data_IF_568621847385
#
_entry.id   IF_568621847385
#
_cell.length_a   1.000
_cell.length_b   1.000
_cell.length_c   1.000
_cell.angle_alpha   90.00
_cell.angle_beta   90.00
_cell.angle_gamma   90.00
#
_symmetry.space_group_name_H-M   'P 1'
#
loop_
_entity.id
_entity.type
_entity.pdbx_description
1 polymer ?
#
# COMPACT_ATOMS: atom_id res chain seq x y z
N UNK A 1 -19.90 28.99 12.44
CA UNK A 1 -19.17 28.57 14.06
C UNK A 1 -18.16 27.92 12.89
N UNK A 2 -17.07 28.07 12.74
CA UNK A 2 -15.60 26.71 12.07
C UNK A 2 -15.78 25.66 14.13
N UNK A 3 -16.51 24.71 13.35
CA UNK A 3 -16.13 23.54 14.73
C UNK A 3 -14.48 23.14 14.21
N UNK A 4 -14.23 23.46 15.07
CA UNK A 4 -11.95 23.38 15.46
C UNK A 4 -12.10 21.99 15.03
N UNK A 5 -12.11 21.40 13.83
CA UNK A 5 -11.35 20.45 13.26
C UNK A 5 -10.40 19.98 13.81
N UNK A 6 -9.25 20.74 14.75
CA UNK A 6 -8.49 20.51 15.47
C UNK A 6 -8.68 19.88 17.09
N UNK A 7 -9.97 20.05 17.58
CA UNK A 7 -10.28 19.87 18.83
C UNK A 7 -10.48 18.10 18.88
N UNK A 8 -10.68 17.57 18.46
CA UNK A 8 -10.59 16.17 18.42
C UNK A 8 -9.51 15.09 18.05
N UNK A 9 -8.90 15.91 17.45
CA UNK A 9 -7.64 15.05 17.20
C UNK A 9 -6.46 14.53 18.47
N UNK A 10 -5.66 13.54 18.48
CA UNK A 10 -5.43 12.39 18.99
C UNK A 10 -4.24 12.81 19.47
N UNK A 11 -4.20 13.59 21.06
CA UNK A 11 -2.96 14.48 21.17
C UNK A 11 -1.89 13.36 21.80
N UNK A 12 -1.88 12.05 21.93
CA UNK A 12 -1.15 10.92 22.53
C UNK A 12 -0.78 9.88 21.49
N UNK A 13 -0.03 8.78 21.63
CA UNK A 13 -0.17 7.60 20.64
C UNK A 13 -0.36 6.75 21.82
N UNK A 14 -1.17 5.80 21.89
CA UNK A 14 -1.72 5.23 22.40
C UNK A 14 -1.41 3.48 22.23
N UNK A 15 -0.44 2.90 21.59
CA UNK A 15 -0.35 1.71 20.60
C UNK A 15 -1.36 0.31 20.86
N UNK A 16 -1.80 0.37 22.35
CA UNK A 16 -2.70 -0.81 22.54
C UNK A 16 -4.21 -0.39 22.59
N UNK A 17 -4.97 1.30 22.75
CA UNK A 17 -5.68 1.70 22.39
C UNK A 17 -6.47 1.41 21.08
N UNK A 18 -6.61 0.29 20.47
CA UNK A 18 -7.36 0.11 19.62
C UNK A 18 -9.11 0.57 19.40
N UNK A 19 -9.55 1.59 20.44
CA UNK A 19 -10.96 1.94 20.50
C UNK A 19 -11.06 3.33 20.14
N UNK A 20 -9.32 3.75 19.96
CA UNK A 20 -9.71 4.90 19.37
C UNK A 20 -9.82 5.16 17.79
N UNK A 21 -10.20 5.83 17.31
CA UNK A 21 -10.51 6.20 15.86
C UNK A 21 -9.03 6.71 15.23
N UNK A 22 -8.25 7.17 15.94
CA UNK A 22 -6.82 7.64 15.75
C UNK A 22 -6.20 6.69 15.82
N UNK A 23 -5.79 5.36 16.71
CA UNK A 23 -5.29 4.44 16.76
C UNK A 23 -5.45 3.62 15.56
N UNK A 24 -6.86 3.27 15.41
CA UNK A 24 -7.19 2.31 14.23
C UNK A 24 -6.39 2.83 12.96
N UNK A 25 -7.24 4.10 12.82
CA UNK A 25 -6.06 4.40 11.36
C UNK A 25 -4.71 4.49 11.30
N UNK A 26 -4.13 4.94 12.70
CA UNK A 26 -2.63 4.69 12.47
C UNK A 26 -2.24 2.97 11.85
N UNK A 27 -2.69 2.24 13.12
CA UNK A 27 -2.14 0.70 12.61
C UNK A 27 -2.97 0.06 11.33
N UNK A 28 -3.99 0.42 10.80
CA UNK A 28 -4.48 0.21 9.32
C UNK A 28 -3.54 1.18 8.46
N UNK A 29 -3.07 2.08 8.48
CA UNK A 29 -2.31 2.93 8.03
C UNK A 29 -0.74 2.47 7.89
N UNK A 30 -0.60 1.88 8.58
CA UNK A 30 1.35 1.22 8.16
C UNK A 30 0.97 -0.19 7.94
N UNK A 31 -0.11 -0.80 8.11
CA UNK A 31 -0.24 -2.29 7.71
C UNK A 31 -0.61 -1.80 6.40
N UNK A 32 -1.36 -1.61 6.31
CA UNK A 32 -1.55 -1.11 4.73
C UNK A 32 -0.65 -0.99 3.78
N UNK A 33 0.38 0.34 4.06
CA UNK A 33 1.27 0.87 3.78
C UNK A 33 2.64 -0.52 3.49
N UNK A 34 2.75 -1.46 4.71
CA UNK A 34 3.61 -2.56 4.93
C UNK A 34 3.05 -3.49 3.80
N UNK A 35 2.24 -3.50 3.59
CA UNK A 35 1.27 -4.91 2.51
C UNK A 35 1.71 -3.93 1.12
N UNK A 36 1.56 -2.95 1.26
CA UNK A 36 1.96 -2.37 -0.25
C UNK A 36 2.93 -2.38 -0.89
N UNK A 37 4.38 -1.84 0.35
CA UNK A 37 5.37 -2.05 -0.18
C UNK A 37 6.35 -3.66 0.23
N UNK A 38 5.57 -4.53 1.19
CA UNK A 38 5.25 -5.74 0.43
C UNK A 38 4.93 -6.54 -0.80
N UNK A 39 4.12 -6.26 -1.77
CA UNK A 39 3.65 -6.13 -2.84
C UNK A 39 4.68 -5.50 -3.80
N UNK A 40 4.81 -4.33 -3.68
CA UNK A 40 5.59 -3.95 -4.57
C UNK A 40 6.92 -4.21 -5.23
N UNK A 41 7.48 -5.03 -3.95
CA UNK A 41 9.20 -5.11 -4.09
C UNK A 41 8.70 -6.82 -4.10
N UNK A 42 7.87 -7.29 -4.32
CA UNK A 42 7.68 -8.64 -3.82
C UNK A 42 8.90 -9.60 -5.34
N UNK A 43 8.55 -8.80 -6.67
CA UNK A 43 9.07 -9.34 -7.62
C UNK A 43 10.59 -9.26 -7.85
N UNK A 44 11.12 -8.44 -6.83
CA UNK A 44 13.02 -8.18 -6.29
C UNK A 44 13.55 -9.59 -6.39
N UNK A 45 13.57 -9.99 -5.11
CA UNK A 45 14.37 -10.80 -4.79
C UNK A 45 13.87 -12.61 -5.61
N UNK A 46 12.63 -12.46 -6.71
CA UNK A 46 12.43 -13.61 -7.50
C UNK A 46 12.96 -13.30 -8.74
N UNK A 47 13.63 -12.25 -8.67
CA UNK A 47 14.33 -11.87 -10.44
C UNK A 47 15.01 -12.80 -11.10
N UNK A 48 16.26 -13.14 -10.49
CA UNK A 48 17.27 -14.36 -10.77
C UNK A 48 16.46 -15.63 -11.53
N UNK A 49 15.01 -16.20 -10.72
CA UNK A 49 14.67 -16.91 -11.54
C UNK A 49 13.42 -16.51 -12.85
N UNK A 50 12.92 -15.79 -12.48
CA UNK A 50 12.15 -14.93 -13.52
C UNK A 50 13.10 -14.55 -14.97
N UNK A 51 14.35 -13.93 -14.68
CA UNK A 51 14.96 -13.54 -15.37
C UNK A 51 15.72 -14.90 -16.42
N UNK A 52 15.95 -15.77 -15.56
CA UNK A 52 16.07 -17.00 -16.35
C UNK A 52 15.50 -17.82 -17.16
N UNK A 53 13.60 -17.40 -16.48
CA UNK A 53 12.67 -18.40 -17.44
C UNK A 53 12.75 -17.37 -18.52
N UNK A 54 12.44 -16.11 -18.92
CA UNK A 54 12.71 -15.34 -19.70
C UNK A 54 13.52 -14.93 -20.84
N UNK A 55 14.62 -15.34 -20.14
CA UNK A 55 15.79 -15.00 -20.76
C UNK A 55 16.80 -13.68 -21.13
N UNK A 56 16.35 -12.69 -19.60
CA UNK A 56 16.18 -11.69 -19.91
C UNK A 56 17.63 -10.83 -19.81
N UNK A 57 18.04 -9.99 -20.36
CA UNK A 57 19.18 -9.08 -20.85
C UNK A 57 19.00 -8.06 -19.21
N UNK A 58 20.66 -8.06 -18.78
CA UNK A 58 20.85 -6.49 -18.29
C UNK A 58 20.04 -5.57 -18.59
N UNK A 59 19.28 -4.78 -19.81
CA UNK A 59 19.06 -3.22 -20.25
C UNK A 59 17.44 -3.77 -19.69
N UNK A 60 16.85 -5.41 -20.05
CA UNK A 60 15.51 -5.29 -19.67
C UNK A 60 15.23 -5.54 -18.03
N UNK A 61 16.44 -5.90 -17.71
CA UNK A 61 16.03 -6.05 -15.75
C UNK A 61 16.45 -4.45 -15.57
N UNK A 62 16.92 -3.77 -15.68
CA UNK A 62 17.11 -2.20 -16.16
C UNK A 62 15.55 -1.65 -16.02
N UNK A 63 14.78 -1.58 -17.10
CA UNK A 63 14.02 -1.20 -17.81
C UNK A 63 13.15 -1.76 -16.29
N UNK A 64 12.49 -3.01 -16.55
CA UNK A 64 11.66 -3.76 -15.08
C UNK A 64 11.78 -2.71 -14.00
N UNK A 65 12.91 -2.69 -13.47
CA UNK A 65 13.34 -1.56 -12.42
C UNK A 65 12.75 0.28 -12.26
N UNK A 66 13.42 0.22 -13.65
CA UNK A 66 13.07 1.66 -14.02
C UNK A 66 11.07 1.74 -14.10
N UNK A 67 10.42 0.81 -14.77
CA UNK A 67 9.11 0.60 -14.91
C UNK A 67 8.65 0.75 -13.66
N UNK A 68 8.87 -0.11 -12.52
CA UNK A 68 8.35 -0.39 -11.44
C UNK A 68 8.46 1.05 -10.33
N UNK A 69 9.22 1.65 -10.71
CA UNK A 69 9.27 3.24 -10.19
C UNK A 69 8.56 4.34 -10.95
N UNK A 70 8.44 4.58 -11.96
CA UNK A 70 8.28 5.21 -13.01
C UNK A 70 6.56 6.28 -12.61
N UNK A 71 5.75 4.57 -12.66
CA UNK A 71 4.20 5.75 -12.55
C UNK A 71 4.04 6.19 -11.00
N UNK A 72 5.31 5.77 -10.42
CA UNK A 72 4.76 6.34 -8.45
C UNK A 72 4.73 7.75 -8.83
N UNK A 73 5.51 8.45 -9.52
CA UNK A 73 5.45 9.67 -9.71
C UNK A 73 3.79 10.24 -9.97
N UNK A 74 3.41 9.99 -10.94
CA UNK A 74 2.36 10.30 -11.41
C UNK A 74 0.85 10.12 -10.76
N UNK A 75 1.22 8.92 -9.86
CA UNK A 75 0.08 8.31 -9.26
C UNK A 75 0.18 9.11 -7.92
N UNK A 76 1.13 9.40 -7.49
CA UNK A 76 1.38 10.61 -6.28
C UNK A 76 0.54 11.53 -6.24
N UNK A 77 0.95 12.23 -7.30
CA UNK A 77 -0.03 13.66 -7.88
C UNK A 77 -1.13 14.15 -7.69
N UNK A 78 -2.16 12.08 -8.49
CA UNK A 78 -3.68 12.11 -8.12
C UNK A 78 -4.19 11.71 -6.76
N UNK A 79 -3.26 10.82 -6.08
CA UNK A 79 -3.75 10.58 -5.16
C UNK A 79 -4.01 11.20 -4.05
N UNK A 80 -3.02 12.38 -3.95
CA UNK A 80 -3.47 13.34 -2.64
C UNK A 80 -5.10 14.32 -2.86
N UNK A 81 -5.02 14.54 -4.34
CA UNK A 81 -6.76 15.34 -4.82
C UNK A 81 -7.40 14.36 -4.43
N UNK A 82 -7.09 12.84 -4.68
CA UNK A 82 -8.21 12.21 -4.64
C UNK A 82 -8.67 12.04 -2.85
N UNK A 83 -7.73 11.90 -1.76
CA UNK A 83 -7.59 11.95 -0.93
C UNK A 83 -8.34 13.33 -0.09
N UNK A 84 -8.51 14.52 -0.61
CA UNK A 84 -8.94 15.58 -0.50
C UNK A 84 -10.24 15.73 -0.70
N UNK A 85 -10.58 15.27 -1.75
CA UNK A 85 -12.47 14.60 -2.54
C UNK A 85 -12.79 13.99 -1.62
N UNK A 86 -12.09 12.63 -1.53
CA UNK A 86 -13.25 11.33 -1.24
C UNK A 86 -12.49 10.72 0.22
N UNK A 87 -11.89 11.15 0.69
CA UNK A 87 -11.22 10.80 2.33
C UNK A 87 -10.27 9.77 2.27
N UNK A 88 -9.39 9.51 3.15
CA UNK A 88 -8.37 8.72 2.74
C UNK A 88 -8.88 7.31 3.33
N UNK A 89 -9.97 7.16 3.61
CA UNK A 89 -10.46 5.78 3.88
C UNK A 89 -11.10 5.09 2.56
N UNK A 90 -12.03 5.90 1.59
CA UNK A 90 -11.96 5.62 0.42
C UNK A 90 -10.51 5.00 -0.71
N UNK A 91 -10.00 6.24 -0.25
CA UNK A 91 -8.82 6.57 -1.64
C UNK A 91 -7.94 5.03 -1.16
N UNK A 92 -7.92 4.95 -0.46
CA UNK A 92 -6.61 3.57 0.55
C UNK A 92 -7.03 2.94 0.19
N UNK A 93 -8.44 1.98 0.59
CA UNK A 93 -9.08 0.75 -0.08
C UNK A 93 -8.98 0.30 -1.11
N UNK A 94 -9.65 2.33 -2.33
CA UNK A 94 -9.65 1.90 -3.52
C UNK A 94 -7.81 1.35 -4.19
N UNK A 95 -7.07 2.02 -3.83
CA UNK A 95 -5.43 1.76 -3.84
C UNK A 95 -5.06 0.47 -3.57
N UNK A 96 -5.77 -0.60 -2.41
CA UNK A 96 -5.03 -1.54 -2.23
C UNK A 96 -5.98 -2.64 -2.92
N UNK A 97 -7.45 -2.70 -3.78
CA UNK A 97 -7.93 -3.67 -4.49
C UNK A 97 -7.91 -3.38 -5.57
N UNK A 98 -7.73 -1.82 -6.47
CA UNK A 98 -7.62 -1.96 -7.25
C UNK A 98 -5.82 -2.42 -7.85
N UNK A 99 -5.21 -1.94 -7.34
CA UNK A 99 -3.38 -1.74 -6.69
C UNK A 99 -3.01 -3.53 -6.76
N UNK A 100 -4.29 -4.57 -6.51
CA UNK A 100 -3.79 -5.99 -6.21
C UNK A 100 -4.18 -7.07 -7.15
N UNK A 101 -4.94 -6.14 -8.87
CA UNK A 101 -5.47 -6.02 -10.17
C UNK A 101 -3.87 -6.71 -10.51
N UNK A 102 -3.13 -5.80 -10.76
CA UNK A 102 -1.51 -6.07 -11.65
C UNK A 102 -0.55 -7.16 -10.66
N UNK A 103 -0.52 -6.93 -9.24
CA UNK A 103 -0.22 -8.03 -8.36
C UNK A 103 -0.69 -9.67 -8.82
N UNK A 104 -1.93 -9.35 -9.51
CA UNK A 104 -2.49 -11.03 -9.98
C UNK A 104 -2.22 -10.99 -11.08
N UNK A 105 -1.80 -10.07 -11.51
CA UNK A 105 -1.57 -10.21 -13.23
C UNK A 105 -0.62 -10.57 -13.37
N UNK A 106 0.72 -9.95 -12.58
CA UNK A 106 2.12 -10.47 -13.01
C UNK A 106 2.49 -11.84 -12.98
N UNK A 107 1.37 -12.66 -12.33
CA UNK A 107 1.86 -13.87 -11.71
C UNK A 107 1.48 -14.94 -13.42
N UNK A 108 0.92 -14.02 -14.26
CA UNK A 108 0.10 -14.37 -15.61
C UNK A 108 0.95 -14.26 -16.82
N UNK A 109 2.36 -13.41 -16.88
CA UNK A 109 3.15 -12.94 -17.70
C UNK A 109 3.77 -13.87 -18.02
N UNK A 110 4.25 -14.26 -19.50
CA UNK A 110 4.90 -15.37 -19.92
C UNK A 110 5.86 -14.66 -21.57
N UNK A 111 6.16 -13.12 -21.53
CA UNK A 111 6.65 -12.39 -21.86
C UNK A 111 7.63 -11.64 -20.91
N UNK A 112 8.93 -10.63 -21.80
CA UNK A 112 9.20 -9.59 -21.18
C UNK A 112 8.50 -8.04 -21.05
N UNK A 113 7.51 -8.14 -22.38
CA UNK A 113 7.12 -7.08 -22.41
C UNK A 113 5.58 -6.92 -21.62
N UNK A 114 5.03 -8.42 -21.30
CA UNK A 114 3.56 -8.80 -20.25
C UNK A 114 4.27 -8.36 -18.73
N UNK A 115 5.31 -8.97 -18.34
CA UNK A 115 6.00 -8.85 -16.88
C UNK A 115 6.23 -7.01 -16.90
N UNK A 116 7.11 -6.51 -17.78
CA UNK A 116 6.93 -5.17 -18.02
C UNK A 116 5.90 -4.39 -17.90
N UNK A 117 5.01 -4.61 -18.31
CA UNK A 117 3.55 -3.90 -18.15
C UNK A 117 3.15 -4.05 -16.81
N UNK A 118 3.33 -5.46 -16.24
CA UNK A 118 2.37 -5.61 -14.82
C UNK A 118 2.90 -4.75 -14.01
N UNK A 119 4.48 -4.72 -13.78
CA UNK A 119 5.72 -4.15 -13.52
C UNK A 119 5.13 -2.70 -12.86
N UNK A 120 5.01 -1.69 -14.14
CA UNK A 120 4.51 -0.83 -14.46
C UNK A 120 3.32 -0.09 -13.62
N UNK A 121 2.37 -1.00 -14.04
CA UNK A 121 1.24 -0.77 -13.18
C UNK A 121 1.45 -1.06 -11.71
N UNK A 122 2.39 -2.01 -11.07
CA UNK A 122 2.28 -2.54 -9.83
C UNK A 122 2.94 -1.10 -8.80
N UNK A 123 3.81 -0.28 -10.18
CA UNK A 123 4.61 1.26 -9.19
C UNK A 123 3.41 2.05 -8.31
N UNK A 124 2.42 1.68 -8.99
CA UNK A 124 1.00 2.72 -8.54
C UNK A 124 1.28 2.74 -7.20
N UNK A 125 0.54 1.10 -6.92
CA UNK A 125 1.06 1.06 -4.95
C UNK A 125 1.72 2.29 -4.46
N UNK A 126 3.39 2.17 -5.15
CA UNK A 126 3.95 3.30 -4.02
C UNK A 126 3.46 4.50 -3.78
N UNK A 127 2.27 4.93 -4.11
CA UNK A 127 1.63 6.51 -3.84
C UNK A 127 1.07 5.57 -2.26
N UNK A 128 0.89 4.67 -2.11
CA UNK A 128 0.47 4.41 -0.45
C UNK A 128 1.10 5.33 0.96
N UNK A 129 2.29 5.47 0.26
CA UNK A 129 2.98 6.27 1.56
C UNK A 129 2.21 7.71 1.71
N UNK A 130 1.87 8.72 0.47
CA UNK A 130 0.98 9.82 0.53
C UNK A 130 -0.44 9.53 1.48
N UNK A 131 -0.96 8.47 1.18
CA UNK A 131 -2.22 8.26 2.17
C UNK A 131 -1.71 8.16 3.47
N UNK A 132 -0.95 7.04 3.30
CA UNK A 132 -0.53 6.83 4.98
C UNK A 132 0.00 7.99 6.07
N UNK A 133 0.60 8.85 5.40
CA UNK A 133 0.68 10.81 5.98
C UNK A 133 -0.38 11.01 5.89
N UNK A 134 -1.12 11.31 4.79
CA UNK A 134 -2.01 12.30 4.63
C UNK A 134 -2.98 11.93 6.02
N UNK A 135 -3.71 10.41 6.23
CA UNK A 135 -4.06 9.93 7.08
C UNK A 135 -3.75 10.28 8.62
N UNK A 136 -2.33 9.76 8.79
CA UNK A 136 -1.96 9.95 9.92
C UNK A 136 -1.84 11.68 10.42
N UNK A 137 -1.73 12.44 9.53
CA UNK A 137 -1.40 14.20 9.60
C UNK A 137 -3.22 14.41 10.19
N UNK A 138 -4.28 13.94 9.54
CA UNK A 138 -5.46 14.42 9.76
C UNK A 138 -5.91 14.03 11.05
N UNK A 139 -5.90 12.54 11.46
CA UNK A 139 -5.84 11.80 13.28
C UNK A 139 -5.20 12.40 14.22
N UNK A 140 -3.76 12.98 14.12
CA UNK A 140 -3.25 13.37 15.41
C UNK A 140 -3.05 14.80 14.77
N UNK A 141 -2.67 15.45 16.57
CA UNK A 141 -2.71 16.70 17.11
C UNK A 141 -1.31 17.09 16.53
N UNK A 142 -1.11 18.69 16.20
CA UNK A 142 0.66 18.76 16.18
C UNK A 142 2.00 18.17 16.93
N UNK A 143 1.40 18.09 18.43
CA UNK A 143 2.15 17.82 19.21
C UNK A 143 3.02 16.10 19.02
N UNK A 144 2.15 15.37 18.45
CA UNK A 144 2.43 14.13 18.17
C UNK A 144 2.50 13.63 16.63
N UNK A 145 1.78 14.44 15.75
CA UNK A 145 1.76 13.57 14.22
C UNK A 145 3.43 14.00 13.45
N UNK A 146 4.09 14.26 14.11
CA UNK A 146 5.49 14.43 13.74
C UNK A 146 6.00 12.64 14.09
N UNK A 147 5.80 12.39 15.27
CA UNK A 147 6.39 11.09 15.89
C UNK A 147 5.16 9.72 15.38
N UNK A 148 3.79 10.15 14.86
CA UNK A 148 2.58 9.11 14.23
C UNK A 148 3.32 8.77 13.20
N UNK A 149 3.48 10.04 12.31
CA UNK A 149 4.02 10.01 10.84
C UNK A 149 5.44 9.17 10.23
N UNK A 150 6.19 9.42 11.26
CA UNK A 150 7.97 8.93 11.53
C UNK A 150 7.57 7.32 11.62
N UNK A 151 6.34 6.77 12.86
CA UNK A 151 6.28 5.81 13.46
C UNK A 151 5.44 4.28 12.05
N UNK A 152 4.71 5.25 11.47
CA UNK A 152 4.05 4.57 10.74
C UNK A 152 4.91 4.28 9.35
N UNK A 153 5.30 5.29 8.64
CA UNK A 153 5.98 5.61 7.89
C UNK A 153 7.16 3.92 8.08
N UNK A 154 8.45 4.34 9.10
CA UNK A 154 8.74 3.10 8.94
C UNK A 154 8.46 1.70 9.25
N UNK A 155 7.63 1.36 10.35
CA UNK A 155 6.26 0.30 10.28
C UNK A 155 6.17 -0.08 8.73
N UNK A 156 5.87 0.89 8.08
CA UNK A 156 5.05 0.45 6.89
C UNK A 156 6.37 0.09 5.38
N UNK A 157 7.65 0.62 5.49
CA UNK A 157 8.70 0.30 5.00
C UNK A 157 9.43 -0.72 5.09
N UNK A 158 9.36 -1.40 6.58
CA UNK A 158 9.25 -2.64 6.99
C UNK A 158 8.71 -3.69 5.83
N UNK A 159 7.60 -3.57 5.21
CA UNK A 159 7.11 -4.82 3.89
C UNK A 159 7.95 -4.87 2.92
N UNK A 160 8.93 -3.58 2.38
CA UNK A 160 9.70 -4.07 1.82
C UNK A 160 11.45 -4.84 1.64
N UNK A 161 11.77 -4.87 3.63
CA UNK A 161 12.39 -5.57 4.20
C UNK A 161 11.87 -6.73 4.40
N UNK A 162 10.83 -7.38 4.63
CA UNK A 162 10.19 -8.20 4.79
C UNK A 162 10.33 -9.29 3.70
N UNK A 163 10.00 -8.19 2.18
CA UNK A 163 9.76 -9.41 1.26
C UNK A 163 10.96 -9.85 0.96
N UNK A 164 12.24 -9.29 1.12
CA UNK A 164 13.27 -10.16 0.73
C UNK A 164 13.85 -11.23 1.43
N UNK A 165 13.18 -11.28 2.80
CA UNK A 165 13.27 -12.97 3.04
C UNK A 165 12.45 -13.70 2.55
N UNK A 166 10.65 -13.07 2.95
CA UNK A 166 9.76 -13.94 2.83
C UNK A 166 9.41 -14.48 1.51
N UNK A 167 9.84 -13.80 0.34
CA UNK A 167 9.84 -14.27 -1.25
C UNK A 167 10.95 -15.46 -1.46
N UNK A 168 11.81 -15.59 -1.14
CA UNK A 168 12.56 -16.50 -2.05
C UNK A 168 12.40 -17.65 -0.56
N UNK A 169 11.60 -17.67 0.98
CA UNK A 169 11.40 -18.67 1.54
C UNK A 169 10.18 -19.07 0.82
N UNK A 170 9.38 -18.46 0.31
CA UNK A 170 8.10 -19.06 0.05
C UNK A 170 8.28 -19.98 -1.24
N UNK A 171 9.05 -19.66 -2.19
CA UNK A 171 9.55 -19.82 -3.43
C UNK A 171 10.31 -21.05 -3.09
N UNK A 172 11.17 -21.23 -2.22
CA UNK A 172 11.73 -22.26 -1.56
C UNK A 172 10.77 -23.55 -1.22
N UNK A 173 10.10 -23.60 -0.47
CA UNK A 173 9.12 -23.86 0.28
C UNK A 173 8.34 -24.36 -0.64
N UNK A 174 7.54 -24.34 -1.96
CA UNK A 174 7.09 -24.51 -2.83
C UNK A 174 7.69 -25.43 -3.88
N UNK A 175 8.90 -25.27 -4.16
CA UNK A 175 9.93 -26.08 -4.66
C UNK A 175 9.98 -27.60 -3.84
N UNK A 176 10.19 -27.22 -2.87
CA UNK A 176 10.13 -28.62 -1.74
C UNK A 176 8.60 -29.07 -1.76
N UNK A 177 8.28 -28.73 -1.82
CA UNK A 177 6.68 -29.85 -2.38
C UNK A 177 6.51 -30.22 -3.54
N UNK A 178 7.42 -29.77 -4.79
CA UNK A 178 7.83 -30.20 -5.90
C UNK A 178 7.18 -29.68 -6.52
N UNK A 179 6.80 -28.42 -6.60
CA UNK A 179 6.30 -26.99 -7.76
C UNK A 179 7.34 -26.49 -8.25
N UNK A 180 7.34 -26.88 -9.24
CA UNK A 180 8.56 -26.12 -10.71
C UNK A 180 8.69 -24.82 -10.21
N UNK A 181 9.70 -24.27 -10.51
CA UNK A 181 10.43 -23.09 -10.26
C UNK A 181 9.71 -22.08 -11.14
N UNK A 182 9.35 -22.29 -12.22
CA UNK A 182 8.55 -21.22 -12.94
C UNK A 182 6.92 -21.02 -12.60
N UNK A 183 6.26 -22.21 -11.79
CA UNK A 183 4.70 -22.02 -11.00
C UNK A 183 5.31 -21.43 -9.97
N UNK A 184 6.41 -21.67 -9.13
CA UNK A 184 6.67 -21.36 -8.00
C UNK A 184 6.35 -19.91 -7.58
N UNK A 185 7.24 -19.34 -8.74
CA UNK A 185 7.21 -17.66 -7.88
C UNK A 185 5.89 -16.77 -8.81
N UNK A 186 5.33 -17.84 -9.73
CA UNK A 186 3.82 -17.20 -10.19
C UNK A 186 3.02 -17.63 -8.48
N UNK A 187 3.21 -18.29 -8.06
CA UNK A 187 2.20 -19.06 -6.89
C UNK A 187 2.76 -18.05 -5.53
N UNK A 188 3.91 -17.46 -5.45
CA UNK A 188 4.05 -16.79 -4.11
C UNK A 188 3.74 -15.46 -4.76
N UNK A 189 3.64 -14.71 -5.73
CA UNK A 189 3.43 -13.78 -5.79
C UNK A 189 1.65 -13.39 -5.66
N UNK A 190 1.00 -14.46 -5.88
CA UNK A 190 -0.40 -14.31 -5.43
C UNK A 190 -0.85 -14.06 -4.12
N UNK A 191 0.05 -14.16 -3.24
CA UNK A 191 0.22 -13.94 -1.70
C UNK A 191 0.18 -12.31 -1.39
N UNK A 192 0.94 -11.36 -1.83
CA UNK A 192 0.62 -10.31 -1.19
C UNK A 192 -0.20 -9.28 -2.34
N UNK A 193 -1.11 -9.98 -3.54
CA UNK A 193 -2.42 -9.93 -3.72
C UNK A 193 -3.33 -9.21 -2.84
N UNK A 194 -3.36 -11.03 -2.60
CA UNK A 194 -4.67 -11.70 -1.20
C UNK A 194 -4.61 -10.93 -0.49
N UNK A 195 -2.98 -10.80 0.32
CA UNK A 195 -3.18 -9.61 1.54
C UNK A 195 -3.25 -8.48 1.09
N UNK A 196 -3.39 -7.44 0.23
CA UNK A 196 -4.30 -6.57 -0.49
C UNK A 196 -5.61 -6.46 -0.49
N UNK A 197 -5.79 -7.68 -0.78
CA UNK A 197 -7.19 -7.28 -0.53
C UNK A 197 -8.05 -7.76 1.04
N UNK A 198 -7.62 -8.29 1.66
CA UNK A 198 -7.82 -8.60 3.33
C UNK A 198 -7.72 -7.58 3.95
N UNK A 199 -6.12 -6.70 3.50
CA UNK A 199 -5.88 -5.36 4.40
C UNK A 199 -7.22 -4.59 3.84
N UNK A 200 -7.55 -4.36 2.12
CA UNK A 200 -8.37 -3.28 1.79
C UNK A 200 -9.85 -3.49 2.29
N UNK A 201 -10.49 -4.70 2.82
CA UNK A 201 -11.17 -4.64 3.40
C UNK A 201 -11.12 -4.07 4.96
N UNK A 202 -10.13 -5.07 5.57
CA UNK A 202 -9.84 -4.08 6.95
C UNK A 202 -9.92 -2.97 6.84
N UNK A 203 -8.73 -2.35 6.29
CA UNK A 203 -8.72 -0.54 6.42
C UNK A 203 -10.42 0.12 6.16
N UNK A 204 -11.28 -0.70 4.62
CA UNK A 204 -12.63 -0.11 4.97
C UNK A 204 -13.06 0.10 6.15
N UNK A 205 -13.43 -1.01 7.04
CA UNK A 205 -14.18 -1.96 8.13
C UNK A 205 -13.93 -1.15 9.34
N UNK A 206 -12.31 -1.04 9.48
CA UNK A 206 -12.40 -0.35 10.81
C UNK A 206 -11.50 1.19 10.70
N UNK A 207 -11.76 1.67 9.84
CA UNK A 207 -10.92 3.14 9.71
C UNK A 207 -12.00 4.32 9.23
N UNK A 208 -12.07 5.29 9.69
CA UNK A 208 -12.55 6.23 9.20
C UNK A 208 -11.77 7.42 9.06
N UNK A 209 -12.38 8.71 8.14
CA UNK A 209 -11.49 9.75 7.26
C UNK A 209 -11.24 10.36 8.08
N UNK A 210 -11.55 11.04 9.32
CA UNK A 210 -11.14 11.95 10.00
C UNK A 210 -11.54 11.68 11.71
N UNK A 211 -11.39 12.53 12.91
CA UNK A 211 -11.47 12.16 13.94
C UNK A 211 -13.02 12.22 14.50
N UNK A 212 -13.71 12.77 13.46
CA UNK A 212 -15.08 13.28 13.59
C UNK A 212 -15.94 12.53 12.72
N UNK A 213 -15.40 11.46 11.49
CA UNK A 213 -16.42 10.83 10.59
C UNK A 213 -15.41 10.67 9.51
N UNK A 214 -16.89 10.09 8.78
CA UNK A 214 -16.37 9.98 7.10
C UNK A 214 -16.94 11.98 6.45
N UNK A 215 -15.91 11.67 5.30
CA UNK A 215 -15.97 13.46 4.92
C UNK A 215 -17.33 13.52 4.09
N UNK A 216 -17.71 12.03 3.70
CA UNK A 216 -18.90 12.20 3.28
C UNK A 216 -20.34 12.34 3.81
N UNK A 217 -20.21 11.92 4.95
CA UNK A 217 -21.59 12.26 5.96
C UNK A 217 -21.47 13.26 6.63
N UNK A 218 -20.13 14.15 6.56
CA UNK A 218 -19.74 15.28 7.70
C UNK A 218 -19.82 16.45 6.20
N UNK A 219 -19.76 16.40 5.25
CA UNK A 219 -20.37 17.24 4.02
C UNK A 219 -21.74 17.54 4.16
N UNK A 220 -22.53 15.84 4.32
CA UNK A 220 -24.25 15.78 4.01
C UNK A 220 -24.24 16.74 5.60
N UNK A 221 -23.80 17.29 6.75
CA UNK A 221 -24.55 18.06 7.61
C UNK A 221 -23.57 19.27 7.01
N UNK A 222 -23.29 20.03 6.50
CA UNK A 222 -22.25 21.17 5.89
C UNK A 222 -21.04 21.51 6.69
N UNK A 223 -20.40 20.52 7.16
CA UNK A 223 -19.20 20.61 7.73
C UNK A 223 -17.99 20.66 6.67
N UNK A 224 -17.28 21.82 6.28
CA UNK A 224 -16.06 21.41 5.44
C UNK A 224 -15.20 20.85 6.28
N UNK A 225 -15.17 19.48 4.71
CA UNK A 225 -13.42 18.66 5.39
C UNK A 225 -13.01 18.35 3.83
N UNK A 226 -11.13 18.86 3.81
CA UNK A 226 -10.52 18.03 2.60
C UNK A 226 -10.93 19.35 1.87
N UNK A 227 -10.64 19.31 0.52
CA UNK A 227 -10.75 20.37 -0.59
C UNK A 227 -11.88 19.91 -1.52
N UNK A 228 -13.01 21.40 -1.33
CA UNK A 228 -14.24 21.16 -2.46
C UNK A 228 -14.22 21.02 -4.05
#
# INVERSE_FOLDING_TARGET
MSSNLYEKKATKISLFNFNSAAMRAFHMSWLAFFVCFFAWFACAPLMPVIAGEFHLTKDQIANINIAAVAITILVRLIVGPLCDKYGPRKTYTALLIIGSIPVFGVASANSYESFLFFRLLIGAIGASFVITQYHTSIMFAPNVVGTANAASAGWGNAGGGATQALMPLMLAALVMFGVEQAMGWRIALLVPGILMLIVGAMYWKFTQDCPQGNFKELRAQGIQVGSD
#
